data_IF_920142864908
#
_entry.id   IF_920142864908
#
_cell.length_a   1.000
_cell.length_b   1.000
_cell.length_c   1.000
_cell.angle_alpha   90.00
_cell.angle_beta   90.00
_cell.angle_gamma   90.00
#
_symmetry.space_group_name_H-M   'P 1'
#
loop_
_entity.id
_entity.type
_entity.pdbx_description
1 polymer ?
#
# COMPACT_ATOMS: atom_id res chain seq x y z
N UNK A 1 3.33 12.31 -8.35
CA UNK A 1 2.52 12.24 -7.23
C UNK A 1 0.94 12.47 -7.29
N UNK A 2 0.08 11.51 -6.77
CA UNK A 2 -0.97 11.66 -6.92
C UNK A 2 -1.94 11.31 -5.74
N UNK A 3 -2.89 12.09 -5.56
CA UNK A 3 -3.38 12.63 -3.67
C UNK A 3 -5.06 11.96 -4.28
N UNK A 4 -5.56 11.91 -2.74
CA UNK A 4 -7.15 11.37 -2.80
C UNK A 4 -7.62 12.71 -2.77
N UNK A 5 -8.86 12.81 -3.20
CA UNK A 5 -9.73 13.89 -3.35
C UNK A 5 -10.10 14.55 -2.14
N UNK A 6 -10.72 13.37 -1.42
CA UNK A 6 -11.23 13.64 0.26
C UNK A 6 -10.28 13.80 1.13
N UNK A 7 -9.32 12.80 0.87
CA UNK A 7 -8.04 13.24 2.30
C UNK A 7 -7.13 14.40 2.32
N UNK A 8 -7.17 14.98 0.74
CA UNK A 8 -7.04 16.27 0.82
C UNK A 8 -7.31 17.61 1.15
N UNK A 9 -8.73 17.41 1.67
CA UNK A 9 -9.34 18.37 2.71
C UNK A 9 -9.09 18.10 3.54
N UNK A 10 -8.52 17.19 4.18
CA UNK A 10 -8.37 17.17 5.58
C UNK A 10 -7.52 18.09 5.86
N UNK A 11 -7.22 18.97 6.94
CA UNK A 11 -6.05 19.38 6.97
C UNK A 11 -5.05 19.42 8.32
N UNK A 12 -5.64 17.90 8.78
CA UNK A 12 -5.17 17.55 9.53
C UNK A 12 -3.74 16.70 9.26
N UNK A 13 -4.05 16.09 7.95
CA UNK A 13 -3.16 15.30 7.51
C UNK A 13 -2.53 15.94 6.19
N UNK A 14 -1.23 15.62 5.99
CA UNK A 14 -0.69 15.49 4.86
C UNK A 14 -0.61 13.49 4.43
N UNK A 15 -0.42 13.34 2.74
CA UNK A 15 -0.70 12.16 2.53
C UNK A 15 -0.22 12.61 0.73
N UNK A 16 0.46 10.98 0.53
CA UNK A 16 0.96 11.43 -1.05
C UNK A 16 1.24 9.30 -1.72
N UNK A 17 0.47 9.33 -3.23
CA UNK A 17 0.74 8.31 -2.97
C UNK A 17 1.89 8.82 -4.41
N UNK A 18 3.29 8.54 -4.12
CA UNK A 18 4.22 8.76 -5.17
C UNK A 18 4.21 8.16 -6.31
N UNK A 19 4.86 8.66 -8.13
CA UNK A 19 4.68 7.74 -8.49
C UNK A 19 7.11 7.48 -8.68
N UNK A 20 7.11 6.65 -9.71
CA UNK A 20 8.49 6.70 -9.68
C UNK A 20 9.50 7.72 -10.35
N UNK A 21 8.64 9.01 -10.72
CA UNK A 21 9.21 9.91 -11.67
C UNK A 21 9.85 10.45 -10.30
N UNK A 22 11.35 11.48 -10.77
CA UNK A 22 11.59 12.57 -9.60
C UNK A 22 12.89 11.66 -8.39
N UNK A 23 13.14 10.50 -8.82
CA UNK A 23 14.24 9.42 -8.02
C UNK A 23 15.61 9.82 -8.83
N UNK A 24 16.43 9.14 -8.03
CA UNK A 24 17.85 9.39 -8.50
C UNK A 24 18.28 7.72 -8.62
N UNK A 25 17.59 7.05 -8.79
CA UNK A 25 17.99 5.36 -9.16
C UNK A 25 17.98 5.41 -10.56
N UNK A 26 18.49 4.32 -11.07
CA UNK A 26 19.09 4.05 -12.51
C UNK A 26 18.64 2.55 -12.83
N UNK A 27 19.09 2.64 -14.17
CA UNK A 27 18.36 1.04 -15.08
C UNK A 27 17.01 0.50 -14.79
N UNK A 28 16.99 -0.95 -13.96
CA UNK A 28 15.94 -1.51 -14.22
C UNK A 28 14.84 -0.66 -12.88
N UNK A 29 15.85 -0.12 -12.06
CA UNK A 29 14.98 0.75 -10.48
C UNK A 29 14.92 2.14 -10.97
N UNK A 30 15.03 2.79 -12.58
CA UNK A 30 14.80 4.09 -13.21
C UNK A 30 14.38 5.30 -12.18
N UNK A 31 14.36 6.12 -11.52
CA UNK A 31 13.52 7.09 -10.53
C UNK A 31 13.06 6.72 -8.94
N UNK A 32 12.23 6.84 -8.46
CA UNK A 32 12.08 7.11 -6.98
C UNK A 32 11.80 5.75 -6.46
N UNK A 33 12.52 5.06 -6.56
CA UNK A 33 12.75 3.84 -6.11
C UNK A 33 12.86 3.77 -4.34
N UNK A 34 11.88 3.18 -3.39
CA UNK A 34 12.03 3.15 -1.95
C UNK A 34 11.79 1.81 -1.14
N UNK A 35 12.53 0.94 -2.07
CA UNK A 35 12.31 -0.23 -1.72
C UNK A 35 13.74 -0.82 -1.43
N UNK A 36 13.55 -0.30 0.42
CA UNK A 36 14.77 -0.89 0.81
C UNK A 36 15.37 -2.68 0.60
N UNK A 37 14.81 -3.15 0.06
CA UNK A 37 14.61 -4.93 0.01
C UNK A 37 15.30 -5.16 -1.54
N UNK A 38 15.30 -4.30 -2.49
CA UNK A 38 15.46 -3.97 -3.83
C UNK A 38 16.69 -4.31 -3.59
N UNK A 39 17.79 -4.60 -4.62
CA UNK A 39 19.15 -4.97 -5.13
C UNK A 39 19.56 -3.67 -6.25
N UNK A 40 18.81 -2.67 -5.77
CA UNK A 40 19.41 -1.47 -6.25
C UNK A 40 20.33 -0.89 -5.11
N UNK A 41 21.29 0.00 -6.26
CA UNK A 41 22.60 1.21 -4.92
C UNK A 41 21.58 1.59 -3.88
N UNK A 42 22.09 0.86 -2.51
CA UNK A 42 21.63 1.79 -0.98
C UNK A 42 21.82 3.27 -0.89
N UNK A 43 22.65 4.10 -1.80
CA UNK A 43 22.62 5.18 -1.73
C UNK A 43 21.53 5.36 -2.39
N UNK A 44 21.19 5.09 -4.09
CA UNK A 44 19.98 5.58 -4.01
C UNK A 44 18.55 6.02 -3.88
N UNK A 45 18.42 4.79 -2.77
CA UNK A 45 17.41 4.42 -2.26
C UNK A 45 17.28 5.00 -0.97
N UNK A 46 18.54 5.48 -0.65
CA UNK A 46 18.39 6.87 0.23
C UNK A 46 18.08 7.93 0.36
N UNK A 47 18.45 8.33 -1.08
CA UNK A 47 18.18 9.53 -1.67
C UNK A 47 16.60 9.95 -1.84
N UNK A 48 16.54 8.73 -2.89
CA UNK A 48 14.70 8.79 -2.87
C UNK A 48 13.97 9.08 -1.45
N UNK A 49 14.39 8.03 0.18
CA UNK A 49 13.31 8.18 0.82
C UNK A 49 13.71 9.84 1.32
N UNK A 50 14.89 10.02 1.45
CA UNK A 50 14.90 11.20 1.78
C UNK A 50 14.49 12.94 1.17
N UNK A 51 13.81 12.08 -0.22
CA UNK A 51 13.25 13.06 -1.26
C UNK A 51 11.67 13.14 -0.79
N UNK A 52 11.12 11.56 -0.29
CA UNK A 52 10.11 11.34 -0.14
C UNK A 52 10.12 12.39 1.70
N UNK A 53 11.00 12.35 2.55
CA UNK A 53 10.84 12.56 3.76
C UNK A 53 10.40 14.47 3.66
N UNK A 54 11.07 14.57 2.58
CA UNK A 54 11.18 16.38 2.56
C UNK A 54 9.78 16.47 2.13
N UNK A 55 9.18 16.00 1.10
CA UNK A 55 8.05 15.86 0.81
C UNK A 55 6.45 15.51 1.60
N UNK A 56 6.93 14.84 2.42
CA UNK A 56 6.18 14.92 3.80
C UNK A 56 6.32 16.00 5.21
N UNK A 57 7.22 16.72 4.97
CA UNK A 57 7.18 17.75 5.86
C UNK A 57 8.37 16.72 7.15
N UNK A 58 8.62 16.07 7.10
CA UNK A 58 9.16 14.74 7.92
C UNK A 58 10.71 15.15 7.78
N UNK A 59 11.64 14.70 9.42
CA UNK A 59 12.90 14.45 9.02
C UNK A 59 12.85 12.79 8.54
N UNK A 60 14.11 12.38 8.25
CA UNK A 60 14.56 11.39 7.10
C UNK A 60 14.00 10.21 8.03
N UNK A 61 14.44 10.41 9.77
CA UNK A 61 14.56 9.54 10.85
C UNK A 61 12.99 8.99 11.02
N UNK A 62 11.82 10.14 10.70
CA UNK A 62 10.51 10.27 11.11
C UNK A 62 9.75 9.59 9.90
N UNK A 63 10.47 9.34 9.09
CA UNK A 63 9.85 8.55 7.84
C UNK A 63 10.00 6.85 8.09
N UNK A 64 9.02 6.34 8.65
CA UNK A 64 8.78 4.83 9.07
C UNK A 64 8.54 3.77 8.15
N UNK A 65 8.94 2.93 7.81
CA UNK A 65 8.87 1.52 7.30
C UNK A 65 8.78 0.42 7.49
N UNK A 66 7.83 -0.09 7.25
CA UNK A 66 7.70 -1.74 7.51
C UNK A 66 8.70 -2.66 6.82
N UNK A 67 9.44 -3.76 6.97
CA UNK A 67 9.73 -5.16 6.36
C UNK A 67 8.42 -5.77 5.94
N UNK A 68 7.84 -5.62 4.72
CA UNK A 68 6.48 -6.14 4.26
C UNK A 68 6.43 -7.45 3.63
N UNK A 69 5.84 -8.67 4.43
CA UNK A 69 5.67 -10.00 4.46
C UNK A 69 4.78 -10.85 4.02
N UNK A 70 3.81 -9.79 3.68
CA UNK A 70 2.38 -10.31 2.86
C UNK A 70 1.90 -10.89 3.97
N UNK A 71 1.88 -10.95 5.08
CA UNK A 71 1.20 -10.90 6.55
C UNK A 71 -0.06 -10.38 6.91
N UNK A 72 -0.69 -10.79 8.04
CA UNK A 72 -1.85 -10.06 8.32
C UNK A 72 -1.34 -9.12 9.78
N UNK A 73 -0.19 -8.81 10.15
CA UNK A 73 0.12 -8.38 10.85
C UNK A 73 0.62 -6.79 10.85
N UNK A 74 -0.18 -6.14 12.07
CA UNK A 74 -0.59 -4.79 12.30
C UNK A 74 0.08 -4.46 13.53
N UNK A 75 1.22 -3.41 13.36
CA UNK A 75 2.12 -2.80 14.33
C UNK A 75 1.88 -1.57 14.83
N UNK A 76 1.41 -0.97 16.04
CA UNK A 76 1.32 0.39 16.25
C UNK A 76 2.69 1.04 16.78
N UNK A 77 2.95 2.33 15.85
CA UNK A 77 4.10 3.01 15.93
C UNK A 77 4.00 3.85 17.49
N UNK A 78 4.96 3.98 18.33
CA UNK A 78 5.37 4.80 19.46
C UNK A 78 6.72 5.17 19.18
N UNK A 79 6.72 5.64 20.55
CA UNK A 79 8.15 6.36 20.88
C UNK A 79 9.47 5.58 20.95
N UNK A 80 9.05 4.47 21.95
CA UNK A 80 9.52 3.32 22.19
C UNK A 80 10.00 2.33 21.02
N UNK A 81 9.61 2.39 19.97
CA UNK A 81 9.49 1.06 18.86
C UNK A 81 10.22 1.97 17.45
N UNK A 82 9.78 3.18 17.46
CA UNK A 82 10.15 3.67 16.02
C UNK A 82 10.82 3.57 15.39
N UNK A 83 12.47 3.68 15.86
CA UNK A 83 13.61 3.04 15.31
C UNK A 83 14.24 1.78 15.85
N UNK A 84 13.30 1.13 15.61
CA UNK A 84 13.45 -0.24 15.61
C UNK A 84 12.90 -1.00 14.15
N UNK A 85 13.56 -2.32 13.66
CA UNK A 85 12.96 -2.90 12.83
C UNK A 85 11.72 -3.82 12.52
N UNK A 86 10.80 -3.13 12.00
CA UNK A 86 9.71 -3.61 12.36
C UNK A 86 8.88 -4.48 10.92
N UNK A 87 8.56 -5.37 11.29
CA UNK A 87 8.47 -6.45 10.37
C UNK A 87 6.50 -6.97 10.52
N UNK A 88 5.57 -5.76 9.77
CA UNK A 88 4.37 -5.76 9.40
C UNK A 88 3.93 -5.68 8.21
N UNK A 89 2.62 -5.88 7.56
CA UNK A 89 1.94 -4.93 6.37
C UNK A 89 0.83 -3.79 6.63
N UNK A 90 1.00 -3.48 8.05
CA UNK A 90 0.23 -2.29 8.61
C UNK A 90 0.76 -2.05 9.51
N UNK A 91 1.11 -0.49 9.59
CA UNK A 91 1.35 0.22 10.92
C UNK A 91 0.18 1.28 11.02
N UNK A 92 0.10 2.16 12.23
CA UNK A 92 -0.88 2.90 12.58
C UNK A 92 -0.17 3.92 13.82
N UNK A 93 -0.65 4.82 14.02
CA UNK A 93 0.17 6.19 14.94
C UNK A 93 -0.83 6.94 15.05
N UNK A 94 -0.99 7.25 16.25
CA UNK A 94 -1.13 8.90 17.59
C UNK A 94 -0.22 10.11 17.25
N UNK A 95 1.31 9.44 16.74
CA UNK A 95 2.33 10.79 16.77
C UNK A 95 2.07 11.68 15.85
N UNK A 96 2.38 13.00 15.94
CA UNK A 96 2.16 13.91 15.26
C UNK A 96 4.19 14.06 15.00
N UNK A 97 3.97 14.59 13.61
CA UNK A 97 5.87 14.88 13.10
C UNK A 97 6.07 13.56 12.73
N UNK A 98 5.48 12.38 12.48
CA UNK A 98 6.03 11.09 11.79
C UNK A 98 4.75 10.83 10.62
N UNK A 99 5.76 9.92 9.52
CA UNK A 99 5.29 9.38 8.22
C UNK A 99 5.62 8.27 8.52
N UNK A 100 4.13 7.68 8.53
CA UNK A 100 4.20 6.09 8.14
C UNK A 100 3.93 6.00 6.22
N UNK A 101 5.05 5.19 6.27
CA UNK A 101 5.15 4.79 4.09
C UNK A 101 5.21 3.44 4.07
N UNK A 102 4.23 2.88 3.49
CA UNK A 102 4.07 1.40 2.23
C UNK A 102 4.62 1.61 0.95
N UNK A 103 5.44 0.53 0.74
CA UNK A 103 6.16 0.35 -0.27
C UNK A 103 5.27 -1.01 -1.27
N UNK A 104 5.09 -0.38 -2.47
CA UNK A 104 4.20 -1.96 -3.53
C UNK A 104 4.77 -1.35 -4.89
N UNK A 105 4.71 -2.53 -5.77
CA UNK A 105 4.63 -2.69 -6.60
C UNK A 105 3.53 -4.09 -7.33
N UNK A 106 2.90 -3.39 -7.79
CA UNK A 106 1.37 -3.94 -7.90
C UNK A 106 0.04 -4.32 -6.59
N UNK A 107 0.79 -4.48 -5.51
CA UNK A 107 -0.25 -4.90 -4.42
C UNK A 107 -0.74 -3.00 -4.17
N UNK A 108 -1.91 -3.44 -3.19
CA UNK A 108 -2.52 -2.23 -2.83
C UNK A 108 -1.94 -1.63 -1.70
N UNK A 109 -1.81 0.05 -2.00
CA UNK A 109 -1.09 0.59 -0.79
C UNK A 109 -2.84 1.15 0.07
N UNK A 110 -2.81 0.86 0.69
CA UNK A 110 -3.94 1.98 1.74
C UNK A 110 -3.60 2.70 2.79
N UNK A 111 -3.97 3.76 2.48
CA UNK A 111 -3.98 5.00 3.22
C UNK A 111 -5.13 5.29 4.24
N UNK A 112 -4.90 5.34 5.62
CA UNK A 112 -6.06 5.35 6.39
C UNK A 112 -5.70 6.72 7.38
N UNK A 113 -7.25 7.07 7.69
CA UNK A 113 -7.03 7.98 8.81
C UNK A 113 -8.57 7.80 9.56
N UNK A 114 -8.32 7.82 11.04
CA UNK A 114 -9.95 7.72 12.08
C UNK A 114 -9.47 9.57 12.19
N UNK A 115 -10.82 10.43 11.81
CA UNK A 115 -10.85 11.74 12.07
C UNK A 115 -11.33 12.18 13.53
N UNK A 116 -11.49 10.83 14.82
CA UNK A 116 -12.49 11.22 15.50
C UNK A 116 -10.76 11.07 16.82
N UNK A 117 -10.29 10.24 16.62
CA UNK A 117 -9.07 9.78 17.34
C UNK A 117 -7.52 9.98 16.77
N UNK A 118 -7.54 11.12 16.10
CA UNK A 118 -6.14 11.32 14.95
C UNK A 118 -5.82 10.50 14.70
N UNK A 119 -5.84 9.19 14.54
CA UNK A 119 -4.99 7.93 14.47
C UNK A 119 -4.70 7.74 12.46
N UNK A 120 -3.55 8.19 12.16
CA UNK A 120 -3.23 7.68 10.79
C UNK A 120 -2.24 6.09 10.41
N UNK A 121 -2.64 5.73 9.34
CA UNK A 121 -2.55 4.62 9.29
C UNK A 121 -2.29 4.13 7.72
N UNK A 122 -1.28 3.36 7.30
CA UNK A 122 -0.71 2.60 6.01
C UNK A 122 -1.15 1.27 6.15
N UNK A 123 -1.22 0.74 5.05
CA UNK A 123 -1.22 -0.78 4.87
C UNK A 123 -0.97 -1.30 3.77
N UNK A 124 -0.19 -1.93 3.63
CA UNK A 124 0.02 -3.08 2.26
C UNK A 124 -0.91 -4.30 2.09
N UNK A 125 -2.06 -3.99 1.04
CA UNK A 125 -2.92 -5.57 0.49
C UNK A 125 -2.28 -5.79 -0.39
N UNK A 126 -1.70 -6.64 -0.31
CA UNK A 126 -0.91 -7.75 -1.48
C UNK A 126 -2.02 -9.03 -1.41
N UNK A 127 -2.43 -9.71 -2.48
CA UNK A 127 -3.54 -10.73 -2.54
C UNK A 127 -3.77 -11.41 -1.10
N UNK A 128 -2.28 -12.18 -0.47
CA UNK A 128 -2.24 -12.59 0.23
C UNK A 128 -2.63 -11.98 1.46
N UNK A 129 -2.16 -10.66 2.30
CA UNK A 129 -2.39 -10.21 3.13
C UNK A 129 -4.15 -9.77 3.06
N UNK A 130 -4.57 -9.00 1.71
CA UNK A 130 -5.80 -8.89 1.93
C UNK A 130 -6.81 -10.57 2.18
N UNK A 131 -6.36 -11.83 1.74
CA UNK A 131 -6.95 -12.93 1.77
C UNK A 131 -7.18 -12.81 3.11
N UNK A 132 -5.75 -12.83 4.30
CA UNK A 132 -5.64 -13.14 5.71
C UNK A 132 -5.97 -12.17 6.36
N UNK A 133 -6.90 -11.25 5.89
CA UNK A 133 -7.67 -9.76 6.69
C UNK A 133 -7.38 -9.24 6.88
N UNK A 134 -6.27 -8.40 7.21
CA UNK A 134 -5.29 -7.11 6.82
C UNK A 134 -6.12 -5.87 7.48
N UNK A 135 -6.74 -5.81 6.79
CA UNK A 135 -7.59 -4.42 6.92
C UNK A 135 -8.59 -4.80 8.35
N UNK A 136 -9.47 -6.12 8.14
CA UNK A 136 -9.99 -6.47 9.46
C UNK A 136 -9.20 -6.15 10.84
N UNK A 137 -7.90 -6.42 10.97
CA UNK A 137 -6.91 -6.73 11.70
C UNK A 137 -6.32 -5.44 12.11
N UNK A 138 -6.48 -4.22 11.32
CA UNK A 138 -5.83 -3.17 11.45
C UNK A 138 -7.07 -2.36 12.10
N UNK A 139 -8.15 -2.54 11.62
CA UNK A 139 -9.65 -1.90 12.21
C UNK A 139 -9.32 -2.10 13.81
N UNK A 140 -9.48 -3.51 13.92
CA UNK A 140 -9.61 -4.59 15.39
C UNK A 140 -8.45 -3.84 16.11
N UNK A 141 -7.21 -3.91 15.62
CA UNK A 141 -6.15 -2.92 16.31
C UNK A 141 -6.21 -1.66 16.70
N UNK A 142 -6.81 -0.66 16.09
CA UNK A 142 -7.84 0.95 16.27
C UNK A 142 -8.41 0.96 17.30
N UNK A 143 -9.53 0.24 17.10
CA UNK A 143 -10.65 -0.02 18.35
C UNK A 143 -10.23 -0.60 19.49
N UNK A 144 -8.82 -1.22 19.60
CA UNK A 144 -8.43 -1.25 21.30
C UNK A 144 -7.81 -0.38 21.27
N UNK A 145 -7.43 0.80 20.93
CA UNK A 145 -6.45 1.75 21.56
C UNK A 145 -7.26 2.95 21.32
N UNK A 146 -8.75 3.15 21.19
CA UNK A 146 -9.78 4.17 20.64
C UNK A 146 -10.96 3.66 20.48
N UNK A 147 -11.98 4.55 21.18
CA UNK A 147 -13.43 4.19 20.64
C UNK A 147 -14.05 5.26 19.77
N UNK A 148 -15.23 5.22 19.57
CA UNK A 148 -16.13 6.32 18.26
C UNK A 148 -15.06 6.31 17.18
N UNK A 149 -15.21 5.34 16.48
CA UNK A 149 -14.19 5.60 15.49
C UNK A 149 -14.57 6.41 14.10
N UNK A 150 -14.58 7.23 12.96
CA UNK A 150 -14.26 7.68 11.86
C UNK A 150 -13.67 7.38 11.04
N UNK A 151 -14.38 6.29 9.89
CA UNK A 151 -12.03 6.27 9.55
C UNK A 151 -12.66 6.99 7.70
N UNK A 152 -12.04 7.27 6.89
CA UNK A 152 -11.60 7.43 5.89
C UNK A 152 -10.23 6.32 5.49
N UNK A 153 -10.45 5.61 4.12
CA UNK A 153 -9.39 5.29 3.81
C UNK A 153 -9.09 6.00 2.02
N UNK A 154 -7.55 5.53 1.61
CA UNK A 154 -7.59 5.74 -0.11
C UNK A 154 -7.11 4.53 -0.46
N UNK A 155 -7.46 3.83 -1.22
CA UNK A 155 -6.76 3.05 -2.09
C UNK A 155 -6.16 3.64 -3.10
N UNK A 156 -4.47 3.50 -3.33
CA UNK A 156 -3.75 3.75 -4.21
C UNK A 156 -3.10 3.18 -5.62
N UNK A 157 -2.54 3.56 -6.16
CA UNK A 157 -2.53 2.92 -7.42
C UNK A 157 -1.47 1.20 -6.92
N UNK A 158 -2.51 0.45 -8.20
CA UNK A 158 -2.43 -1.06 -8.03
C UNK A 158 -2.42 -1.33 -9.15
N UNK A 159 -2.31 -2.77 -9.37
CA UNK A 159 -2.26 -3.65 -10.77
C UNK A 159 -4.23 -3.52 -10.75
N UNK A 160 -4.56 -3.23 -12.33
CA UNK A 160 -5.80 -3.40 -12.63
C UNK A 160 -6.09 -4.76 -13.10
N UNK A 161 -7.53 -4.56 -13.38
CA UNK A 161 -8.19 -5.80 -12.87
C UNK A 161 -7.66 -6.73 -14.56
N UNK A 162 -7.91 -5.57 -15.40
CA UNK A 162 -7.68 -6.18 -17.12
C UNK A 162 -5.54 -6.75 -16.81
N UNK A 163 -4.75 -6.32 -15.89
CA UNK A 163 -3.59 -6.75 -15.81
C UNK A 163 -3.01 -7.92 -15.02
N UNK A 164 -3.96 -8.35 -14.14
CA UNK A 164 -3.99 -9.04 -12.77
C UNK A 164 -4.60 -10.61 -13.28
N UNK A 165 -3.51 -11.48 -14.08
CA UNK A 165 -3.74 -12.41 -14.76
C UNK A 165 -3.31 -13.74 -13.47
N UNK A 166 -4.12 -14.51 -12.96
CA UNK A 166 -4.40 -16.00 -11.79
C UNK A 166 -4.81 -16.82 -12.69
N UNK A 167 -4.00 -17.86 -11.65
CA UNK A 167 -4.24 -19.41 -12.46
C UNK A 167 -5.83 -19.63 -11.94
N UNK A 168 -6.76 -20.96 -12.24
CA UNK A 168 -7.74 -21.78 -11.58
C UNK A 168 -7.27 -22.27 -10.13
N UNK A 169 -6.14 -22.47 -9.77
CA UNK A 169 -6.20 -23.07 -8.41
C UNK A 169 -6.37 -21.28 -7.17
N UNK A 170 -5.40 -20.63 -7.54
CA UNK A 170 -5.62 -19.19 -7.19
C UNK A 170 -7.37 -19.04 -6.78
N UNK A 171 -7.77 -19.21 -7.96
CA UNK A 171 -9.43 -18.91 -7.83
C UNK A 171 -10.46 -19.48 -7.54
N UNK A 172 -9.63 -21.18 -7.56
CA UNK A 172 -10.21 -22.29 -6.43
C UNK A 172 -9.95 -21.74 -4.75
N UNK A 173 -9.56 -21.74 -4.04
CA UNK A 173 -8.74 -20.90 -3.20
C UNK A 173 -9.23 -19.77 -2.41
N UNK A 174 -9.88 -18.77 -3.41
CA UNK A 174 -10.44 -17.96 -2.79
C UNK A 174 -12.03 -18.29 -2.90
N UNK A 175 -12.46 -19.14 -4.14
CA UNK A 175 -13.85 -19.92 -3.41
C UNK A 175 -14.22 -20.87 -2.40
N UNK A 176 -13.34 -21.26 -2.01
CA UNK A 176 -12.82 -22.19 -1.07
C UNK A 176 -13.11 -21.73 0.33
N UNK A 177 -12.65 -20.39 0.84
CA UNK A 177 -13.11 -18.93 1.39
C UNK A 177 -14.28 -18.83 1.39
N UNK A 178 -14.87 -18.47 0.44
CA UNK A 178 -16.39 -17.88 0.11
C UNK A 178 -16.67 -18.15 -1.77
N UNK A 179 -17.74 -18.45 -1.74
CA UNK A 179 -18.37 -18.71 -2.93
C UNK A 179 -18.81 -17.55 -3.79
N UNK A 180 -18.96 -16.14 -2.77
CA UNK A 180 -19.28 -15.17 -3.36
C UNK A 180 -18.20 -14.19 -3.45
N UNK A 181 -16.93 -15.09 -3.44
CA UNK A 181 -15.75 -14.26 -3.83
C UNK A 181 -15.47 -14.29 -5.60
N UNK A 182 -16.26 -15.00 -6.00
CA UNK A 182 -16.86 -15.04 -7.60
C UNK A 182 -16.69 -13.91 -8.50
N UNK A 183 -17.19 -12.74 -7.78
CA UNK A 183 -17.46 -11.34 -8.31
C UNK A 183 -16.34 -10.81 -8.57
N UNK A 184 -14.94 -11.15 -7.97
CA UNK A 184 -14.15 -10.41 -8.36
C UNK A 184 -12.88 -11.07 -9.30
N UNK A 185 -13.64 -11.81 -9.57
CA UNK A 185 -12.85 -12.82 -11.05
C UNK A 185 -13.62 -12.85 -12.14
N UNK A 186 -13.29 -12.70 -13.56
CA UNK A 186 -13.77 -12.82 -14.52
C UNK A 186 -12.80 -13.95 -15.70
N UNK A 187 -13.11 -14.41 -16.47
CA UNK A 187 -12.69 -15.05 -17.69
C UNK A 187 -11.81 -14.04 -18.16
N UNK A 188 -10.38 -14.61 -18.29
CA UNK A 188 -9.34 -14.28 -19.61
C UNK A 188 -9.35 -15.50 -20.45
N UNK A 189 -9.47 -16.96 -20.41
CA UNK A 189 -9.12 -17.75 -21.48
C UNK A 189 -9.41 -19.36 -20.31
N UNK A 190 -9.47 -20.30 -21.29
CA UNK A 190 -9.42 -21.50 -20.77
C UNK A 190 -8.40 -22.49 -19.45
N UNK A 191 -7.74 -21.53 -19.22
CA UNK A 191 -6.38 -21.75 -18.42
C UNK A 191 -6.63 -20.61 -17.08
N UNK A 192 -6.83 -19.53 -17.39
CA UNK A 192 -6.60 -17.99 -16.51
C UNK A 192 -7.86 -17.11 -16.50
N UNK A 193 -8.40 -16.61 -15.49
CA UNK A 193 -8.76 -15.77 -14.73
C UNK A 193 -8.01 -14.04 -14.56
N UNK A 194 -9.22 -13.51 -14.81
CA UNK A 194 -8.57 -12.12 -14.28
C UNK A 194 -8.96 -12.09 -12.89
N UNK A 195 -8.21 -11.15 -11.70
CA UNK A 195 -8.35 -10.95 -10.60
C UNK A 195 -8.57 -9.48 -10.19
N UNK A 196 -9.79 -9.15 -9.79
CA UNK A 196 -9.51 -7.75 -9.49
C UNK A 196 -9.63 -7.20 -7.73
N UNK A 197 -8.06 -7.14 -7.47
CA UNK A 197 -7.65 -7.00 -6.09
C UNK A 197 -8.58 -5.63 -5.65
N UNK A 198 -8.30 -4.52 -6.22
CA UNK A 198 -9.07 -3.45 -6.05
C UNK A 198 -10.38 -3.47 -5.37
N UNK A 199 -11.20 -3.78 -6.31
CA UNK A 199 -12.33 -4.45 -5.98
C UNK A 199 -12.42 -5.30 -4.91
N UNK A 200 -11.75 -6.23 -4.35
CA UNK A 200 -11.96 -7.47 -2.99
C UNK A 200 -11.33 -5.88 -2.34
N UNK A 201 -10.44 -5.60 -2.21
CA UNK A 201 -9.72 -4.48 -1.11
C UNK A 201 -10.78 -3.73 -0.68
N UNK A 202 -11.63 -3.21 -1.21
CA UNK A 202 -12.82 -2.26 -1.43
C UNK A 202 -13.73 -2.37 -0.85
N UNK A 203 -14.31 -3.48 -0.91
CA UNK A 203 -15.26 -4.34 -0.27
C UNK A 203 -14.90 -4.77 1.14
N UNK A 204 -13.82 -5.17 1.36
CA UNK A 204 -13.72 -5.59 2.71
C UNK A 204 -13.58 -3.86 3.42
N UNK A 205 -13.04 -2.77 3.11
CA UNK A 205 -13.06 -1.62 3.96
C UNK A 205 -14.11 -1.19 3.87
N UNK A 206 -15.04 -1.27 3.42
CA UNK A 206 -16.94 -1.12 2.78
C UNK A 206 -17.60 -1.65 3.77
N UNK A 207 -17.07 -3.37 4.08
CA UNK A 207 -17.80 -3.94 4.95
C UNK A 207 -17.13 -3.48 6.79
N UNK A 208 -15.97 -3.07 6.54
CA UNK A 208 -15.75 -2.38 8.33
C UNK A 208 -15.89 -1.26 7.88
N UNK A 209 -17.34 -0.44 7.51
CA UNK A 209 -17.88 0.69 7.52
C UNK A 209 -16.02 1.66 7.68
N UNK A 210 -15.72 1.89 6.28
CA UNK A 210 -15.05 2.82 5.96
C UNK A 210 -15.41 3.57 4.68
N UNK A 211 -15.01 4.79 4.87
CA UNK A 211 -15.59 5.64 3.75
C UNK A 211 -14.48 5.99 2.55
N UNK A 212 -14.67 5.14 1.70
CA UNK A 212 -13.30 5.05 0.79
C UNK A 212 -13.10 5.69 -0.67
N UNK A 213 -12.19 6.08 -0.79
CA UNK A 213 -11.82 7.09 -2.00
C UNK A 213 -10.81 5.95 -2.91
N UNK A 214 -10.36 6.32 -3.94
CA UNK A 214 -9.35 6.02 -5.06
C UNK A 214 -8.75 6.54 -5.99
N UNK A 215 -7.74 6.26 -5.73
CA UNK A 215 -6.63 6.78 -7.04
C UNK A 215 -6.86 5.47 -8.19
N UNK A 216 -7.34 5.65 -9.31
CA UNK A 216 -7.53 4.56 -10.06
C UNK A 216 -6.67 4.63 -11.02
N UNK A 217 -5.64 4.14 -10.84
CA UNK A 217 -4.35 3.87 -11.49
C UNK A 217 -3.69 2.55 -11.80
N UNK A 218 -3.49 1.59 -12.73
CA UNK A 218 -2.95 0.50 -13.36
C UNK A 218 -1.44 0.43 -13.32
N UNK A 219 -0.55 -0.08 -12.12
CA UNK A 219 0.70 -0.27 -12.25
C UNK A 219 1.20 -1.16 -13.13
N UNK A 220 0.88 -1.74 -13.82
CA UNK A 220 1.38 -2.81 -14.84
C UNK A 220 1.24 -1.79 -16.12
N UNK A 221 -0.01 -1.22 -16.70
CA UNK A 221 -0.06 -0.73 -17.62
C UNK A 221 0.69 0.95 -17.71
N UNK A 222 1.07 1.67 -16.80
CA UNK A 222 1.28 3.08 -16.29
C UNK A 222 2.93 2.66 -16.47
N UNK A 223 4.13 2.47 -17.06
CA UNK A 223 4.93 2.00 -17.04
C UNK A 223 5.66 3.19 -16.72
N UNK A 224 5.49 4.33 -17.63
CA UNK A 224 6.26 6.08 -17.02
C UNK A 224 6.08 6.42 -15.58
N UNK A 225 4.70 5.92 -14.98
CA UNK A 225 4.19 6.03 -13.50
C UNK A 225 4.72 5.59 -12.47
N UNK A 226 4.97 3.70 -12.96
CA UNK A 226 4.81 3.23 -11.69
C UNK A 226 5.82 1.88 -12.05
N UNK A 227 6.30 1.69 -10.86
CA UNK A 227 7.23 -0.24 -10.92
C UNK A 227 6.03 -1.06 -10.75
N UNK A 228 6.04 -2.31 -11.07
CA UNK A 228 5.08 -3.26 -11.67
C UNK A 228 5.95 -4.29 -11.18
N UNK A 229 5.72 -5.24 -10.32
CA UNK A 229 6.29 -7.26 -10.34
C UNK A 229 6.02 -8.03 -11.17
N UNK A 230 4.48 -7.80 -11.53
CA UNK A 230 4.13 -8.23 -12.92
C UNK A 230 4.17 -8.06 -14.09
N UNK A 231 5.07 -6.76 -14.44
CA UNK A 231 5.96 -6.36 -15.61
C UNK A 231 7.15 -6.73 -15.82
N UNK A 232 7.79 -7.05 -14.66
CA UNK A 232 8.98 -7.13 -14.31
C UNK A 232 9.13 -8.83 -14.59
N UNK A 233 8.39 -9.48 -14.15
CA UNK A 233 8.56 -11.10 -14.18
C UNK A 233 8.21 -11.33 -15.57
N UNK A 234 7.10 -10.63 -16.13
CA UNK A 234 7.10 -10.66 -18.01
C UNK A 234 8.45 -10.31 -18.71
N UNK A 235 8.71 -9.53 -18.25
CA UNK A 235 10.35 -8.90 -18.66
C UNK A 235 11.42 -9.83 -18.43
N UNK A 236 11.26 -10.72 -17.80
CA UNK A 236 12.60 -11.67 -16.92
C UNK A 236 13.38 -10.64 -16.12
N UNK A 237 13.03 -9.55 -15.45
CA UNK A 237 13.67 -8.69 -14.93
C UNK A 237 14.40 -9.60 -13.81
N UNK A 238 15.34 -9.71 -13.10
CA UNK A 238 15.85 -10.32 -11.95
C UNK A 238 15.49 -9.20 -10.38
N UNK A 239 15.38 -7.75 -10.60
CA UNK A 239 14.11 -7.36 -9.63
C UNK A 239 13.82 -6.09 -10.21
N UNK A 240 12.73 -5.88 -9.50
CA UNK A 240 12.04 -4.51 -9.98
C UNK A 240 12.14 -3.33 -8.45
N UNK A 241 11.83 -1.91 -8.73
CA UNK A 241 11.51 -0.87 -8.20
C UNK A 241 10.06 -1.07 -7.00
N UNK A 242 10.31 -0.20 -6.29
CA UNK A 242 8.68 -0.19 -5.73
C UNK A 242 8.47 1.29 -5.12
N UNK A 243 7.42 2.10 -5.74
CA UNK A 243 6.49 2.90 -4.97
C UNK A 243 6.25 3.10 -3.45
N UNK A 244 6.73 4.13 -3.45
CA UNK A 244 5.96 4.93 -1.70
C UNK A 244 4.76 5.51 -1.80
N UNK A 245 3.65 4.40 -0.65
CA UNK A 245 2.46 5.64 -0.69
C UNK A 245 2.92 6.05 1.03
N UNK A 246 2.74 7.23 1.16
CA UNK A 246 3.01 7.97 2.72
C UNK A 246 1.91 8.45 3.46
N UNK A 247 1.87 8.77 4.57
CA UNK A 247 0.53 9.47 5.31
C UNK A 247 0.93 10.12 7.02
N UNK A 248 1.13 11.58 7.34
CA UNK A 248 1.15 12.25 8.28
C UNK A 248 0.24 12.85 8.73
N UNK A 249 0.37 13.15 9.83
CA UNK A 249 -0.58 14.45 10.72
C UNK A 249 1.22 14.80 11.10
N UNK A 250 0.98 16.27 10.31
CA UNK A 250 2.35 17.71 10.70
C UNK A 250 2.64 17.59 12.06
#
# INVERSE_FOLDING_TARGET
MFYSKKLKKIKQIKHCFFSRKNGFSKGIYKGLNCGKGSKDKKRNVRKNLDYVAKKMDVERDKLILMHQTHSNKVVEIKKNNYKKKIFADAMITKMKGFALGVVTADCVPIILYDTKNEIVGCIHAGWKGAFLEIIKNTISKIKKISSDNKFYACIGPCIGKKSYEVDKNFYKMFLAKSRNNKIYFSNKNKTKKLFNLRKFVTTELVKANIKVDQVERDTFAEKSNFFSYRRSCKLKQKDYGRCISSICMP
#
